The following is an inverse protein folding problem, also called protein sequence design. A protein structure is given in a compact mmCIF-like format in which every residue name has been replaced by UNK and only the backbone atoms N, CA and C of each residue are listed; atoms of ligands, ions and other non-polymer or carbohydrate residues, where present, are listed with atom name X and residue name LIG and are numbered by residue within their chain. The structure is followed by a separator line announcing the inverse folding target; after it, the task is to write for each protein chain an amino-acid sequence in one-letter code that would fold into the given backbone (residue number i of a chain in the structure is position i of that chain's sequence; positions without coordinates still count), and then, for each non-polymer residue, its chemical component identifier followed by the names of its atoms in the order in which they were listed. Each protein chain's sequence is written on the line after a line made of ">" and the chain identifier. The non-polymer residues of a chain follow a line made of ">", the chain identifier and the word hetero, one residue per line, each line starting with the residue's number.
data_IF_171511858663
#
_entry.id   IF_171511858663
#
_cell.length_a   1.000
_cell.length_b   1.000
_cell.length_c   1.000
_cell.angle_alpha   90.00
_cell.angle_beta   90.00
_cell.angle_gamma   90.00
#
_symmetry.space_group_name_H-M   'P 1'
#
loop_
_entity.id
_entity.type
_entity.pdbx_description
1 polymer ?
#
# COMPACT_ATOMS: atom_id res chain seq x y z
N UNK A 1 -20.79 14.92 -7.65
CA UNK A 1 -19.15 15.33 -8.15
C UNK A 1 -19.37 14.20 -9.31
N UNK A 2 -18.73 14.50 -10.64
CA UNK A 2 -18.59 13.63 -11.20
C UNK A 2 -17.41 12.38 -10.97
N UNK A 3 -17.73 11.23 -11.21
CA UNK A 3 -16.47 10.12 -10.89
C UNK A 3 -16.11 9.19 -12.40
N UNK A 4 -14.96 8.93 -12.38
CA UNK A 4 -14.38 8.42 -13.60
C UNK A 4 -13.49 7.67 -12.84
N UNK A 5 -13.77 6.56 -13.77
CA UNK A 5 -12.61 5.44 -13.60
C UNK A 5 -11.59 4.90 -14.45
N UNK A 6 -10.74 5.09 -14.65
CA UNK A 6 -9.62 5.06 -15.71
C UNK A 6 -8.35 4.25 -15.77
N UNK A 7 -8.35 3.43 -16.23
CA UNK A 7 -7.31 1.73 -16.11
C UNK A 7 -6.95 2.01 -17.48
N UNK A 8 -4.87 1.89 -17.09
CA UNK A 8 -4.47 1.88 -18.12
C UNK A 8 -3.14 0.45 -18.11
N UNK A 9 -2.95 -0.17 -18.94
CA UNK A 9 -2.10 -1.34 -19.24
C UNK A 9 -0.66 -0.84 -19.62
N UNK A 10 0.53 -1.30 -19.39
CA UNK A 10 1.42 -1.02 -20.09
C UNK A 10 2.39 -2.34 -19.85
N UNK A 11 3.66 -2.37 -20.33
CA UNK A 11 4.18 -3.49 -20.80
C UNK A 11 4.85 -4.54 -18.80
N UNK A 12 4.47 -3.55 -18.58
CA UNK A 12 5.29 -3.52 -16.90
C UNK A 12 4.23 -3.41 -15.69
N UNK A 13 3.03 -3.12 -15.83
CA UNK A 13 2.22 -2.24 -14.86
C UNK A 13 0.74 -2.26 -15.14
N UNK A 14 -0.16 -2.71 -14.76
CA UNK A 14 -1.08 -2.20 -14.83
C UNK A 14 -1.64 -0.87 -13.86
N UNK A 15 -2.30 0.43 -14.47
CA UNK A 15 -2.82 1.12 -13.41
C UNK A 15 -4.12 1.51 -13.34
N UNK A 16 -4.98 1.95 -11.54
CA UNK A 16 -6.59 2.12 -12.05
C UNK A 16 -6.38 3.47 -11.21
N UNK A 17 -7.11 4.19 -11.57
CA UNK A 17 -6.92 5.78 -11.40
C UNK A 17 -8.78 5.86 -10.71
N UNK A 18 -9.16 6.33 -10.04
CA UNK A 18 -10.22 6.95 -9.57
C UNK A 18 -10.48 8.86 -9.30
N UNK A 19 -10.95 9.37 -10.31
CA UNK A 19 -11.05 10.82 -10.49
C UNK A 19 -12.60 11.04 -9.80
N UNK A 20 -12.19 12.11 -8.96
CA UNK A 20 -13.79 13.21 -8.79
C UNK A 20 -13.61 14.06 -9.34
N UNK A 21 -14.33 14.66 -9.79
CA UNK A 21 -14.74 16.17 -10.19
C UNK A 21 -13.04 16.77 -11.02
N UNK A 22 -12.47 15.63 -11.96
CA UNK A 22 -11.28 15.58 -11.92
C UNK A 22 -9.93 15.57 -11.23
N UNK A 23 -10.28 15.95 -10.00
CA UNK A 23 -9.19 14.86 -9.11
C UNK A 23 -8.67 13.87 -8.83
N UNK A 24 -7.92 13.40 -8.88
CA UNK A 24 -6.87 12.11 -8.40
C UNK A 24 -7.44 11.61 -7.04
N UNK A 25 -8.52 10.77 -6.57
CA UNK A 25 -8.45 10.49 -5.17
C UNK A 25 -7.96 9.15 -4.99
N UNK A 26 -8.06 8.21 -5.56
CA UNK A 26 -7.64 6.62 -5.26
C UNK A 26 -6.48 6.59 -6.54
N UNK A 27 -5.83 5.58 -6.37
CA UNK A 27 -4.48 5.20 -7.24
C UNK A 27 -4.45 3.68 -7.07
N UNK A 28 -4.03 2.68 -7.68
CA UNK A 28 -4.00 1.31 -7.67
C UNK A 28 -2.75 1.09 -8.54
N UNK A 29 -2.00 0.27 -8.14
CA UNK A 29 -0.78 0.15 -8.50
C UNK A 29 -0.37 -1.95 -8.68
N UNK A 30 -0.55 -2.34 -9.87
CA UNK A 30 -0.30 -3.84 -10.10
C UNK A 30 1.12 -4.22 -11.03
N UNK A 31 2.32 -4.19 -10.45
CA UNK A 31 3.46 -4.84 -11.01
C UNK A 31 3.52 -6.11 -11.13
N UNK A 32 3.94 -6.95 -12.34
CA UNK A 32 4.07 -8.12 -12.40
C UNK A 32 4.98 -8.57 -11.75
N UNK A 33 6.21 -7.54 -10.86
CA UNK A 33 7.30 -8.44 -10.05
C UNK A 33 7.01 -7.87 -8.22
N UNK A 34 5.72 -7.18 -8.37
CA UNK A 34 5.57 -6.89 -6.63
C UNK A 34 4.05 -7.08 -6.79
N UNK A 35 4.05 -7.60 -6.66
CA UNK A 35 2.07 -8.39 -6.57
C UNK A 35 1.87 -9.05 -5.18
N UNK A 36 0.75 -8.12 -4.93
CA UNK A 36 0.37 -8.45 -3.08
C UNK A 36 -0.44 -9.72 -3.59
N UNK A 37 0.50 -11.08 -2.61
CA UNK A 37 0.12 -11.86 -2.56
C UNK A 37 -0.73 -12.56 -1.50
N UNK A 38 -0.84 -11.88 -0.70
CA UNK A 38 -1.64 -12.30 0.41
C UNK A 38 -3.11 -12.70 0.14
N UNK A 39 -3.60 -13.45 0.81
CA UNK A 39 -4.81 -14.04 0.22
C UNK A 39 -5.26 -14.85 -1.02
N UNK A 40 -4.16 -15.16 -1.83
CA UNK A 40 -3.75 -15.85 -2.94
C UNK A 40 -4.08 -17.08 -2.40
N UNK A 41 -4.37 -17.82 -3.17
CA UNK A 41 -4.56 -18.75 -3.37
C UNK A 41 -3.86 -20.26 -4.49
N UNK A 42 -3.00 -20.97 -4.24
CA UNK A 42 -1.73 -21.63 -5.02
C UNK A 42 -1.85 -23.03 -5.02
N UNK A 43 -1.32 -23.63 -5.98
CA UNK A 43 -1.25 -24.86 -5.84
C UNK A 43 0.58 -24.80 -5.54
N UNK A 44 0.56 -25.16 -4.46
CA UNK A 44 1.71 -26.40 -4.26
C UNK A 44 2.34 -27.05 -4.32
N UNK A 45 3.91 -26.97 -3.61
CA UNK A 45 4.56 -28.58 -4.22
C UNK A 45 5.26 -28.87 -2.53
N UNK A 46 5.50 -29.59 -1.77
CA UNK A 46 5.99 -29.89 -0.51
C UNK A 46 7.37 -30.32 -1.27
N UNK A 47 8.27 -29.68 -0.67
CA UNK A 47 9.79 -29.56 -1.26
C UNK A 47 10.63 -29.89 0.10
N UNK A 48 10.64 -29.80 1.34
CA UNK A 48 10.77 -30.28 2.07
C UNK A 48 10.48 -30.26 3.92
N UNK A 49 10.23 -30.99 4.77
CA UNK A 49 9.73 -31.45 5.84
C UNK A 49 10.86 -31.20 6.87
N UNK A 50 10.29 -30.61 7.97
CA UNK A 50 11.13 -30.11 9.17
C UNK A 50 10.49 -30.50 10.17
N UNK A 51 10.99 -30.75 11.74
CA UNK A 51 10.68 -30.71 13.10
C UNK A 51 9.59 -31.68 13.05
N UNK A 52 10.22 -33.21 12.60
CA UNK A 52 8.79 -34.38 12.69
C UNK A 52 7.43 -34.40 11.79
N UNK A 53 7.60 -33.31 11.34
CA UNK A 53 6.51 -32.76 10.43
C UNK A 53 5.65 -31.63 10.79
N UNK A 54 6.12 -30.68 11.66
CA UNK A 54 5.32 -29.63 12.20
C UNK A 54 5.66 -28.10 10.95
N UNK A 55 7.06 -28.20 10.46
CA UNK A 55 7.05 -27.37 9.35
C UNK A 55 8.11 -27.73 8.02
N UNK A 56 6.97 -27.30 7.26
CA UNK A 56 6.51 -28.12 5.96
C UNK A 56 7.28 -26.92 4.93
N UNK A 57 8.13 -26.63 4.05
CA UNK A 57 8.22 -25.87 2.72
C UNK A 57 7.44 -26.49 1.44
N UNK A 58 6.47 -25.39 1.33
CA UNK A 58 5.96 -25.31 -0.16
C UNK A 58 6.60 -24.63 -1.33
N UNK A 59 7.00 -24.92 -2.43
CA UNK A 59 6.93 -24.54 -3.79
C UNK A 59 5.90 -24.24 -3.99
N UNK A 60 5.44 -22.86 -4.11
CA UNK A 60 4.50 -22.06 -4.62
C UNK A 60 4.71 -21.89 -6.35
N UNK A 61 5.97 -21.29 -6.79
CA UNK A 61 6.33 -20.58 -8.20
C UNK A 61 6.56 -19.39 -7.57
N UNK A 62 7.38 -19.43 -6.33
CA UNK A 62 8.13 -17.82 -6.35
C UNK A 62 9.12 -18.11 -6.18
N UNK A 63 10.28 -17.17 -5.94
CA UNK A 63 12.03 -17.04 -5.54
C UNK A 63 12.02 -18.03 -4.56
N UNK A 64 11.34 -18.41 -3.41
CA UNK A 64 11.19 -18.65 -1.84
C UNK A 64 10.13 -19.34 -2.04
N UNK A 65 10.80 -20.43 -1.03
CA UNK A 65 9.94 -21.28 -1.07
C UNK A 65 9.21 -20.96 0.50
N UNK A 66 7.62 -21.11 0.03
CA UNK A 66 6.67 -20.22 1.19
C UNK A 66 6.50 -21.77 2.50
N UNK A 67 6.46 -21.45 3.48
CA UNK A 67 6.17 -22.11 5.21
C UNK A 67 4.33 -22.50 5.28
N UNK A 68 4.39 -24.05 5.45
CA UNK A 68 3.26 -24.52 6.53
C UNK A 68 3.81 -24.54 7.89
N UNK A 69 3.07 -24.20 8.88
CA UNK A 69 3.31 -24.48 10.11
C UNK A 69 2.33 -24.82 11.22
N UNK A 70 2.43 -26.23 11.70
CA UNK A 70 1.68 -26.81 12.45
C UNK A 70 2.47 -26.94 14.31
N UNK A 71 3.13 -26.20 14.40
CA UNK A 71 3.93 -25.51 15.77
C UNK A 71 2.28 -25.21 16.64
N UNK A 72 2.54 -26.23 17.79
CA UNK A 72 1.58 -25.93 18.70
C UNK A 72 -0.10 -26.23 18.34
N UNK A 73 -0.03 -27.18 17.19
CA UNK A 73 -0.84 -27.69 16.72
C UNK A 73 -1.23 -29.17 17.34
N UNK A 74 -2.34 -29.51 18.17
CA UNK A 74 -2.50 -30.95 18.72
C UNK A 74 -2.48 -32.20 17.18
N UNK A 75 -2.83 -31.67 16.18
CA UNK A 75 -2.92 -33.00 15.04
C UNK A 75 -1.66 -31.61 14.19
N UNK A 76 -1.22 -32.95 13.90
CA UNK A 76 0.17 -32.58 12.47
C UNK A 76 -0.80 -33.70 11.76
N UNK A 77 -1.07 -33.07 10.22
CA UNK A 77 -1.63 -33.51 9.20
C UNK A 77 0.01 -34.49 8.47
N UNK A 78 -0.03 -35.68 7.65
CA UNK A 78 0.85 -36.38 7.40
C UNK A 78 1.15 -35.71 6.12
N UNK A 79 2.63 -35.94 5.71
CA UNK A 79 2.84 -35.41 4.51
C UNK A 79 4.52 -35.77 3.72
N UNK A 80 4.32 -36.09 3.02
CA UNK A 80 5.45 -36.51 2.19
C UNK A 80 6.52 -35.63 1.01
N UNK A 81 7.75 -35.50 0.64
CA UNK A 81 8.10 -35.00 -0.27
C UNK A 81 6.69 -34.90 -1.54
N UNK A 82 6.85 -33.82 -2.58
CA UNK A 82 6.00 -34.20 -3.43
C UNK A 82 4.58 -34.01 -3.71
N UNK A 83 4.12 -33.69 -2.51
CA UNK A 83 2.39 -33.87 -2.07
C UNK A 83 2.34 -32.72 -3.04
N UNK A 84 1.47 -32.62 -3.58
CA UNK A 84 0.62 -31.44 -4.18
C UNK A 84 -0.66 -30.85 -3.34
N UNK A 85 -0.59 -29.15 -2.76
CA UNK A 85 -1.74 -28.86 -2.18
C UNK A 85 -2.04 -27.53 -2.43
N UNK A 86 -3.41 -27.28 -2.15
CA UNK A 86 -4.11 -26.18 -2.83
C UNK A 86 -3.85 -25.35 -1.18
N UNK A 87 -3.19 -24.34 -1.28
CA UNK A 87 -2.58 -23.31 0.07
C UNK A 87 -3.05 -22.11 -0.57
N UNK A 88 -3.32 -21.50 0.58
CA UNK A 88 -3.50 -20.03 1.04
C UNK A 88 -2.57 -19.15 1.47
N UNK A 89 -1.85 -18.05 1.19
CA UNK A 89 -1.16 -16.99 1.49
C UNK A 89 -1.72 -16.04 2.76
N UNK A 90 -0.73 -16.37 3.73
CA UNK A 90 -1.31 -15.15 5.15
C UNK A 90 -1.03 -14.34 5.26
N UNK A 91 0.80 -14.42 5.13
CA UNK A 91 1.47 -13.27 4.78
C UNK A 91 2.44 -13.32 3.81
N UNK A 92 3.17 -12.40 3.45
CA UNK A 92 3.98 -11.84 2.40
C UNK A 92 5.55 -12.78 3.12
N UNK A 93 5.96 -12.98 2.18
CA UNK A 93 7.84 -13.25 2.27
C UNK A 93 8.26 -11.98 3.08
N UNK A 94 9.07 -11.94 4.18
CA UNK A 94 10.03 -11.08 4.91
C UNK A 94 11.43 -11.63 4.95
N UNK A 95 11.89 -10.57 4.74
CA UNK A 95 13.81 -10.74 4.50
C UNK A 95 14.00 -11.91 3.86
N UNK A 96 14.85 -13.19 4.32
CA UNK A 96 15.52 -14.29 4.49
C UNK A 96 13.48 -15.33 4.39
N UNK A 97 12.90 -14.84 4.64
CA UNK A 97 11.75 -16.26 5.11
C UNK A 97 10.43 -16.13 3.74
N UNK A 98 10.22 -17.35 3.74
CA UNK A 98 9.36 -17.15 2.65
C UNK A 98 7.77 -16.85 3.24
N UNK A 99 7.05 -16.87 1.75
CA UNK A 99 5.27 -16.83 2.62
C UNK A 99 4.66 -17.41 4.02
N UNK A 100 4.23 -17.50 4.63
CA UNK A 100 3.23 -18.19 5.46
C UNK A 100 2.18 -18.89 4.81
N UNK A 101 2.06 -19.95 4.85
CA UNK A 101 1.06 -20.76 4.15
C UNK A 101 -0.40 -20.90 5.29
N UNK A 102 -1.86 -21.28 4.66
CA UNK A 102 -2.54 -22.58 5.25
C UNK A 102 -3.27 -23.34 4.17
N UNK A 103 -3.39 -24.45 4.78
CA UNK A 103 -4.56 -25.04 4.09
C UNK A 103 -5.51 -24.71 4.33
N UNK A 104 -6.23 -24.43 5.15
CA UNK A 104 -7.58 -23.88 5.53
C UNK A 104 -8.09 -22.41 4.66
N UNK A 105 -8.09 -22.92 3.41
CA UNK A 105 -7.91 -21.56 2.32
C UNK A 105 -9.65 -21.39 2.39
N UNK A 106 -9.75 -20.23 2.23
CA UNK A 106 -11.12 -19.38 2.16
C UNK A 106 -11.28 -18.27 1.16
N UNK A 107 -12.74 -18.26 0.09
CA UNK A 107 -12.77 -17.55 -0.86
C UNK A 107 -13.75 -16.27 -0.14
N UNK A 108 -13.64 -14.97 -0.29
CA UNK A 108 -13.95 -14.03 -0.31
C UNK A 108 -15.12 -13.53 -0.62
N UNK A 109 -16.11 -13.41 -0.59
CA UNK A 109 -17.30 -12.66 -1.03
C UNK A 109 -17.77 -11.23 -0.30
N UNK A 110 -18.65 -10.53 -0.48
CA UNK A 110 -19.13 -9.69 -0.16
C UNK A 110 -19.95 -9.74 1.63
N UNK A 111 -20.91 -10.61 1.65
CA UNK A 111 -21.46 -10.76 2.74
C UNK A 111 -21.06 -12.16 3.29
N UNK A 112 -20.39 -13.45 2.37
CA UNK A 112 -20.33 -14.67 2.76
C UNK A 112 -18.59 -14.42 2.71
N UNK A 113 -18.21 -15.73 3.47
CA UNK A 113 -16.71 -16.40 3.17
C UNK A 113 -16.89 -17.64 3.27
N UNK A 114 -16.60 -18.38 1.89
CA UNK A 114 -16.44 -20.05 1.78
C UNK A 114 -15.01 -20.34 2.26
N UNK A 115 -15.61 -21.74 3.00
CA UNK A 115 -14.53 -22.28 3.72
C UNK A 115 -14.78 -23.55 3.06
N UNK A 116 -14.59 -24.06 1.73
CA UNK A 116 -14.21 -25.22 1.36
C UNK A 116 -13.90 -26.31 1.99
N UNK A 117 -12.86 -26.34 2.80
CA UNK A 117 -12.57 -27.45 3.97
C UNK A 117 -13.36 -27.61 5.43
N UNK A 118 -14.20 -26.94 5.32
CA UNK A 118 -15.08 -26.81 6.41
C UNK A 118 -16.34 -27.00 6.01
N UNK A 119 -17.34 -27.56 7.35
CA UNK A 119 -19.00 -28.02 7.17
C UNK A 119 -19.44 -26.93 8.41
N UNK A 120 -18.87 -25.96 8.85
CA UNK A 120 -19.44 -25.33 9.82
C UNK A 120 -20.16 -24.11 9.91
N UNK A 121 -21.02 -23.49 9.83
CA UNK A 121 -21.71 -22.35 9.45
C UNK A 121 -21.14 -21.57 10.88
N UNK A 122 -20.63 -20.57 10.51
CA UNK A 122 -20.08 -19.24 11.39
C UNK A 122 -20.34 -17.63 11.13
N UNK A 123 -21.30 -17.18 12.67
CA UNK A 123 -22.02 -15.93 12.20
C UNK A 123 -21.31 -14.60 12.89
N UNK A 124 -20.84 -13.84 12.04
CA UNK A 124 -20.38 -12.32 12.82
C UNK A 124 -20.51 -12.02 13.92
N UNK A 125 -19.95 -12.10 15.41
CA UNK A 125 -19.88 -11.44 16.48
C UNK A 125 -20.94 -10.29 16.65
N UNK A 126 -20.79 -9.32 15.64
CA UNK A 126 -21.48 -7.97 15.42
C UNK A 126 -22.59 -8.19 15.08
N UNK A 127 -23.20 -9.07 14.72
CA UNK A 127 -24.50 -9.78 14.71
C UNK A 127 -25.09 -9.82 15.93
N UNK A 128 -26.29 -9.19 16.65
CA UNK A 128 -26.40 -9.17 17.69
C UNK A 128 -28.18 -9.80 17.91
N UNK A 129 -28.61 -9.37 16.99
CA UNK A 129 -30.30 -9.84 17.00
C UNK A 129 -30.40 -11.92 16.52
N UNK A 130 -30.76 -12.06 17.22
CA UNK A 130 -31.14 -13.55 17.29
C UNK A 130 -32.07 -13.85 16.39
N UNK A 131 -32.99 -12.94 15.85
CA UNK A 131 -33.99 -13.77 15.11
C UNK A 131 -33.43 -13.54 13.66
N UNK A 132 -32.50 -12.85 13.48
CA UNK A 132 -31.08 -12.74 12.46
C UNK A 132 -30.84 -13.40 12.52
N UNK A 133 -29.52 -13.93 13.02
CA UNK A 133 -28.63 -15.59 13.51
C UNK A 133 -29.87 -16.22 12.96
N UNK A 134 -30.97 -16.64 13.70
CA UNK A 134 -31.81 -18.14 13.31
C UNK A 134 -32.23 -18.14 12.05
N UNK A 135 -32.42 -17.04 11.46
CA UNK A 135 -32.99 -16.96 9.67
C UNK A 135 -31.79 -16.97 9.13
N UNK A 136 -30.33 -16.21 9.16
CA UNK A 136 -29.00 -16.32 8.29
C UNK A 136 -28.55 -18.08 8.46
N UNK A 137 -28.37 -18.99 9.53
CA UNK A 137 -28.47 -20.26 9.69
C UNK A 137 -29.51 -21.40 8.98
N UNK A 138 -30.77 -20.77 9.06
CA UNK A 138 -31.61 -21.77 8.47
C UNK A 138 -31.64 -21.67 7.09
N UNK A 139 -30.78 -20.55 5.93
CA UNK A 139 -30.74 -20.28 4.47
C UNK A 139 -29.97 -21.30 4.26
N UNK A 140 -28.61 -22.00 4.91
CA UNK A 140 -27.80 -22.33 4.89
C UNK A 140 -27.30 -23.70 5.47
N UNK A 141 -28.79 -24.28 6.08
CA UNK A 141 -28.59 -25.58 6.58
C UNK A 141 -28.19 -26.85 6.00
N UNK A 142 -28.71 -26.75 5.09
CA UNK A 142 -28.70 -27.95 3.66
C UNK A 142 -27.33 -28.22 3.18
N UNK A 143 -25.97 -26.58 3.26
CA UNK A 143 -25.21 -26.67 2.42
C UNK A 143 -24.00 -27.68 3.36
N UNK A 144 -23.51 -28.04 2.21
CA UNK A 144 -22.14 -29.74 2.97
C UNK A 144 -20.64 -28.78 2.90
N UNK A 145 -21.03 -27.36 2.61
CA UNK A 145 -19.38 -26.52 2.46
C UNK A 145 -19.49 -25.95 4.28
N UNK A 146 -18.67 -25.14 4.62
CA UNK A 146 -18.68 -24.28 5.63
C UNK A 146 -18.67 -22.27 5.22
N UNK A 147 -19.28 -21.92 6.20
CA UNK A 147 -19.55 -20.44 5.71
C UNK A 147 -19.02 -19.39 6.49
N UNK A 148 -18.95 -18.52 6.52
CA UNK A 148 -18.76 -17.71 7.61
C UNK A 148 -19.82 -16.23 7.10
N UNK A 149 -21.34 -15.75 7.84
CA UNK A 149 -22.08 -14.90 7.72
C UNK A 149 -21.15 -13.69 8.46
N UNK A 150 -21.08 -12.08 7.26
CA UNK A 150 -20.64 -11.38 7.73
C UNK A 150 -21.79 -10.12 8.18
N UNK A 151 -21.12 -9.59 8.42
CA UNK A 151 -22.26 -8.41 9.14
C UNK A 151 -23.57 -7.82 7.93
N UNK A 152 -22.63 -7.51 6.80
CA UNK A 152 -23.29 -7.24 5.78
C UNK A 152 -24.44 -8.32 5.48
N UNK A 153 -24.28 -9.12 5.99
CA UNK A 153 -25.65 -10.17 5.65
C UNK A 153 -27.02 -10.08 6.49
N UNK A 154 -26.81 -9.40 7.56
CA UNK A 154 -27.86 -9.31 8.41
C UNK A 154 -29.37 -8.46 7.90
N UNK A 155 -28.79 -7.70 6.29
CA UNK A 155 -30.00 -6.82 5.73
C UNK A 155 -30.26 -7.65 4.52
N UNK A 156 -29.37 -8.51 4.12
CA UNK A 156 -29.56 -8.83 2.50
C UNK A 156 -31.25 -10.12 2.43
N UNK A 157 -31.46 -9.79 1.40
CA UNK A 157 -32.38 -11.35 1.13
C UNK A 157 -32.07 -12.60 0.74
N UNK A 158 -32.65 -14.02 1.61
CA UNK A 158 -32.38 -15.17 1.21
C UNK A 158 -31.70 -15.00 -0.38
N UNK A 159 -32.59 -14.89 -1.21
CA UNK A 159 -32.14 -15.10 -2.77
C UNK A 159 -30.59 -14.45 -3.01
N UNK A 160 -30.25 -13.27 -2.64
CA UNK A 160 -29.54 -12.61 -3.07
C UNK A 160 -28.32 -13.25 -2.34
N UNK A 161 -28.54 -13.98 -1.22
CA UNK A 161 -27.79 -14.34 -0.27
C UNK A 161 -26.82 -15.71 -1.01
N UNK A 162 -28.02 -16.17 -2.06
CA UNK A 162 -27.86 -17.76 -2.10
C UNK A 162 -27.40 -17.41 -3.68
N UNK A 163 -27.67 -16.53 -4.51
CA UNK A 163 -26.93 -16.11 -5.64
C UNK A 163 -25.00 -15.59 -5.32
N UNK A 164 -24.64 -15.26 -4.22
CA UNK A 164 -23.43 -14.98 -4.12
C UNK A 164 -22.82 -16.37 -3.22
N UNK A 165 -23.76 -17.11 -2.56
CA UNK A 165 -23.03 -18.48 -2.38
C UNK A 165 -22.77 -18.91 -3.72
N UNK A 166 -23.39 -19.34 -4.89
CA UNK A 166 -23.09 -19.90 -6.06
C UNK A 166 -22.24 -19.27 -6.54
N UNK A 167 -21.86 -17.92 -6.50
CA UNK A 167 -20.85 -17.15 -7.19
C UNK A 167 -19.29 -18.33 -6.63
N UNK A 168 -19.51 -17.81 -5.15
CA UNK A 168 -18.25 -18.28 -4.44
C UNK A 168 -17.83 -20.36 -4.91
N UNK A 169 -18.86 -20.84 -4.86
CA UNK A 169 -19.17 -22.09 -4.95
C UNK A 169 -17.89 -22.72 -6.93
N UNK A 170 -18.63 -21.66 -7.49
CA UNK A 170 -18.41 -21.70 -9.21
C UNK A 170 -16.67 -21.02 -8.99
N UNK A 171 -16.15 -19.99 -8.14
CA UNK A 171 -14.40 -19.67 -8.12
C UNK A 171 -14.15 -21.15 -7.47
N UNK A 172 -14.70 -21.95 -6.54
CA UNK A 172 -14.01 -22.59 -5.57
C UNK A 172 -13.90 -24.63 -6.73
N UNK A 173 -14.90 -24.18 -7.86
CA UNK A 173 -15.04 -25.45 -8.72
C UNK A 173 -13.82 -24.98 -9.74
N UNK A 174 -13.30 -23.58 -9.72
CA UNK A 174 -12.45 -23.26 -11.12
C UNK A 174 -11.64 -23.29 -10.59
N UNK A 175 -10.76 -23.26 -8.95
CA UNK A 175 -9.95 -23.26 -8.09
C UNK A 175 -9.60 -25.17 -8.21
N UNK A 176 -10.64 -25.84 -8.02
CA UNK A 176 -10.35 -27.49 -8.18
C UNK A 176 -10.02 -28.10 -9.59
N UNK A 177 -10.39 -27.46 -10.51
CA UNK A 177 -9.92 -27.48 -11.67
C UNK A 177 -8.63 -27.17 -12.74
N UNK A 178 -8.73 -26.04 -12.29
CA UNK A 178 -7.26 -25.82 -12.34
C UNK A 178 -6.35 -26.22 -11.66
N UNK A 179 -6.37 -26.58 -10.41
CA UNK A 179 -5.17 -27.65 -9.57
C UNK A 179 -5.54 -28.88 -10.21
N UNK A 180 -6.28 -29.30 -11.25
CA UNK A 180 -5.81 -30.89 -11.70
C UNK A 180 -4.75 -30.12 -13.48
N UNK A 181 -4.83 -29.18 -13.96
CA UNK A 181 -3.92 -28.69 -14.87
C UNK A 181 -2.98 -28.17 -15.13
N UNK A 182 -2.80 -27.07 -13.81
CA UNK A 182 -1.22 -26.75 -13.72
C UNK A 182 -0.71 -27.46 -13.01
N UNK A 183 1.25 -27.33 -12.86
CA UNK A 183 2.03 -28.12 -12.04
C UNK A 183 2.13 -27.64 -10.61
N UNK A 184 2.54 -26.35 -10.94
CA UNK A 184 2.69 -25.49 -9.56
C UNK A 184 2.74 -24.21 -10.22
N UNK A 185 2.05 -23.08 -9.26
CA UNK A 185 1.84 -21.46 -9.69
C UNK A 185 0.45 -20.99 -8.92
N UNK A 186 -0.14 -20.45 -9.07
CA UNK A 186 -1.43 -19.10 -8.82
C UNK A 186 -2.70 -20.40 -9.35
N UNK A 187 -3.82 -20.26 -8.41
CA UNK A 187 -4.80 -20.76 -9.02
C UNK A 187 -6.05 -19.75 -8.73
N UNK A 188 -5.95 -18.81 -7.85
CA UNK A 188 -6.59 -17.56 -7.46
C UNK A 188 -6.31 -16.62 -7.17
N UNK A 189 -6.21 -15.40 -7.20
CA UNK A 189 -5.52 -13.82 -7.51
C UNK A 189 -6.55 -12.96 -6.54
N UNK A 190 -6.61 -12.73 -5.45
CA UNK A 190 -8.18 -12.16 -4.92
C UNK A 190 -7.27 -10.94 -5.32
N UNK A 191 -6.47 -10.40 -5.02
CA UNK A 191 -5.73 -9.06 -5.10
C UNK A 191 -5.29 -8.23 -6.39
N UNK A 192 -6.02 -9.08 -7.83
CA UNK A 192 -6.16 -8.63 -9.26
C UNK A 192 -6.76 -7.37 -9.18
N UNK A 193 -6.10 -6.28 -9.92
CA UNK A 193 -6.64 -4.58 -10.43
C UNK A 193 -7.89 -4.53 -10.75
N UNK A 194 -8.42 -5.74 -11.53
CA UNK A 194 -9.18 -6.08 -12.66
C UNK A 194 -10.66 -6.18 -11.77
N UNK A 195 -10.70 -6.90 -10.41
CA UNK A 195 -11.47 -6.99 -9.47
C UNK A 195 -11.88 -6.14 -8.85
N UNK A 196 -10.51 -5.12 -8.24
CA UNK A 196 -10.41 -3.98 -7.50
C UNK A 196 -11.11 -3.43 -8.35
N UNK A 197 -11.23 -2.97 -10.01
CA UNK A 197 -11.52 -2.11 -10.44
C UNK A 197 -13.54 -2.64 -10.67
N UNK A 198 -13.93 -3.65 -11.05
CA UNK A 198 -15.22 -3.87 -10.62
C UNK A 198 -16.21 -3.77 -9.76
N UNK A 199 -15.14 -4.13 -8.43
CA UNK A 199 -15.93 -3.36 -7.15
C UNK A 199 -15.72 -1.97 -6.87
N UNK A 200 -14.77 -1.02 -7.75
CA UNK A 200 -14.76 0.11 -7.66
C UNK A 200 -15.92 0.51 -8.55
N UNK A 201 -16.77 0.05 -9.46
CA UNK A 201 -17.61 0.36 -10.73
C UNK A 201 -18.99 0.41 -9.98
N UNK A 202 -19.71 1.33 -10.02
CA UNK A 202 -20.39 1.08 -9.08
C UNK A 202 -21.62 2.53 -10.10
N UNK A 203 -22.76 2.60 -9.55
CA UNK A 203 -23.68 4.01 -10.29
C UNK A 203 -23.06 5.05 -10.48
N UNK A 204 -22.63 5.50 -9.39
CA UNK A 204 -22.05 6.92 -9.44
C UNK A 204 -20.84 7.01 -9.91
N UNK A 205 -19.89 6.31 -10.59
CA UNK A 205 -18.91 6.27 -11.80
C UNK A 205 -19.74 6.64 -12.96
N UNK A 206 -19.53 8.10 -13.43
CA UNK A 206 -20.14 8.28 -14.78
C UNK A 206 -19.67 7.44 -15.90
N UNK A 207 -18.29 7.11 -16.65
CA UNK A 207 -17.65 6.85 -17.37
C UNK A 207 -16.57 5.56 -16.53
N UNK A 208 -16.22 4.31 -17.32
CA UNK A 208 -14.80 3.97 -16.85
C UNK A 208 -14.07 3.66 -17.95
N UNK A 209 -13.38 4.66 -18.60
CA UNK A 209 -12.45 4.12 -19.63
C UNK A 209 -11.22 3.39 -19.19
N UNK A 210 -10.94 2.66 -20.69
CA UNK A 210 -10.04 1.42 -20.52
C UNK A 210 -8.82 1.75 -21.96
N UNK A 211 -7.57 1.46 -22.00
CA UNK A 211 -6.88 1.92 -23.11
C UNK A 211 -6.24 0.29 -23.67
N UNK A 212 -7.19 -0.78 -23.22
CA UNK A 212 -6.43 -2.04 -23.68
C UNK A 212 -7.85 -2.61 -23.51
N UNK A 213 -7.44 -3.11 -25.24
CA UNK A 213 -8.66 -4.13 -25.76
C UNK A 213 -9.25 -5.40 -24.83
N UNK A 214 -8.19 -6.53 -24.56
CA UNK A 214 -8.38 -7.51 -24.11
C UNK A 214 -8.72 -7.36 -22.65
N UNK A 215 -8.35 -6.25 -21.77
CA UNK A 215 -8.60 -5.65 -20.30
C UNK A 215 -10.27 -5.29 -20.46
N UNK A 216 -10.06 -4.77 -21.91
CA UNK A 216 -11.73 -3.87 -21.44
C UNK A 216 -12.91 -5.52 -21.88
N UNK A 217 -12.38 -6.56 -22.68
CA UNK A 217 -13.26 -7.76 -22.55
C UNK A 217 -12.96 -8.40 -21.39
N UNK A 218 -12.28 -8.56 -20.65
CA UNK A 218 -12.06 -9.25 -19.20
C UNK A 218 -12.53 -7.89 -18.01
N UNK A 219 -12.92 -7.05 -18.28
CA UNK A 219 -14.08 -6.61 -17.49
C UNK A 219 -14.95 -6.49 -17.54
N UNK A 220 -15.62 -6.50 -19.00
CA UNK A 220 -17.06 -6.50 -19.37
C UNK A 220 -17.26 -8.18 -18.97
N UNK A 221 -16.47 -9.73 -19.04
CA UNK A 221 -17.05 -10.69 -18.75
C UNK A 221 -16.94 -10.78 -16.69
N UNK A 222 -16.28 -9.80 -16.09
CA UNK A 222 -16.92 -9.92 -14.99
C UNK A 222 -17.81 -9.09 -14.55
N UNK A 223 -18.22 -8.13 -15.13
CA UNK A 223 -19.65 -7.41 -14.84
C UNK A 223 -20.41 -8.23 -15.14
N UNK A 224 -20.50 -9.07 -15.85
CA UNK A 224 -21.47 -9.75 -16.36
C UNK A 224 -21.54 -11.06 -14.98
N UNK A 225 -20.40 -11.87 -14.76
CA UNK A 225 -20.37 -12.70 -13.84
C UNK A 225 -20.56 -12.07 -12.09
N UNK A 226 -20.35 -10.76 -12.40
CA UNK A 226 -21.08 -10.01 -10.52
C UNK A 226 -22.14 -9.96 -10.88
N UNK A 227 -23.09 -9.84 -11.67
CA UNK A 227 -24.74 -9.21 -12.46
C UNK A 227 -24.29 -7.78 -12.17
N UNK A 228 -23.31 -6.96 -12.68
CA UNK A 228 -23.30 -5.67 -13.20
C UNK A 228 -23.21 -5.23 -14.08
N UNK A 229 -24.27 -6.19 -14.89
CA UNK A 229 -24.55 -5.82 -16.47
C UNK A 229 -24.90 -4.35 -16.99
N UNK A 230 -25.92 -3.18 -16.22
CA UNK A 230 -26.13 -2.07 -16.39
C UNK A 230 -25.20 -1.47 -16.71
N UNK A 231 -23.80 -1.47 -15.92
CA UNK A 231 -22.95 -0.61 -15.95
C UNK A 231 -22.44 -0.98 -17.50
N UNK A 232 -22.43 -2.09 -18.06
CA UNK A 232 -21.30 -2.06 -19.22
C UNK A 232 -21.29 -1.09 -19.91
N UNK A 233 -22.77 -0.62 -20.57
CA UNK A 233 -22.93 0.72 -21.16
C UNK A 233 -22.12 2.02 -20.69
N UNK A 234 -21.63 2.11 -19.89
CA UNK A 234 -20.54 3.06 -19.28
C UNK A 234 -19.17 3.13 -19.53
N UNK A 235 -18.66 1.82 -19.96
CA UNK A 235 -17.26 1.36 -20.08
C UNK A 235 -17.23 2.55 -21.50
N UNK A 236 -15.88 2.22 -21.86
CA UNK A 236 -15.52 3.59 -22.91
C UNK A 236 -14.04 2.75 -23.54
N UNK A 237 -14.06 2.47 -24.13
CA UNK A 237 -12.26 2.15 -25.18
C UNK A 237 -11.23 3.49 -25.65
N UNK A 238 -10.52 3.73 -25.08
CA UNK A 238 -9.62 4.64 -25.63
C UNK A 238 -8.63 4.51 -26.41
N UNK A 239 -8.47 4.67 -27.11
CA UNK A 239 -7.35 4.45 -28.57
C UNK A 239 -6.72 5.64 -29.37
N UNK A 240 -6.61 6.69 -28.38
CA UNK A 240 -6.11 7.36 -29.10
C UNK A 240 -4.50 7.61 -29.03
N UNK A 241 -3.99 8.82 -30.02
CA UNK A 241 -2.31 8.61 -29.28
C UNK A 241 -1.52 9.25 -28.88
N UNK A 242 -2.43 10.06 -27.62
CA UNK A 242 -1.84 10.41 -26.44
C UNK A 242 -2.06 9.66 -25.35
N UNK A 243 -0.83 9.27 -24.55
CA UNK A 243 -1.17 8.54 -23.07
C UNK A 243 -2.53 9.11 -22.36
N UNK A 244 -3.28 8.02 -21.64
CA UNK A 244 -4.79 8.15 -21.47
C UNK A 244 -4.08 9.22 -19.71
N UNK A 245 -3.32 8.83 -18.95
CA UNK A 245 -3.31 9.28 -17.99
C UNK A 245 -2.54 10.80 -18.05
N UNK A 246 -1.50 10.95 -19.23
CA UNK A 246 -1.57 12.06 -19.88
C UNK A 246 -2.67 12.58 -19.92
N UNK A 247 -3.70 12.19 -21.03
CA UNK A 247 -4.75 13.46 -21.53
C UNK A 247 -5.29 13.68 -20.25
N UNK A 248 -5.80 12.78 -19.15
CA UNK A 248 -6.34 13.01 -17.88
C UNK A 248 -5.76 14.06 -17.17
N UNK A 249 -4.97 14.46 -16.91
CA UNK A 249 -3.63 14.83 -16.34
C UNK A 249 -3.50 14.30 -15.26
N UNK A 250 -3.49 12.87 -15.12
CA UNK A 250 -3.24 11.97 -13.14
C UNK A 250 -1.69 11.66 -13.55
N UNK A 251 -0.91 11.87 -14.78
CA UNK A 251 0.58 12.09 -14.46
C UNK A 251 0.93 13.28 -13.27
N UNK A 252 0.60 14.43 -13.67
CA UNK A 252 0.94 15.57 -12.37
C UNK A 252 0.11 15.15 -11.32
N UNK A 253 -0.77 14.98 -11.40
CA UNK A 253 -1.50 14.52 -10.01
C UNK A 253 -0.77 13.70 -9.04
N UNK A 254 0.01 12.43 -9.49
CA UNK A 254 0.54 11.55 -8.66
C UNK A 254 2.12 12.55 -8.35
N UNK A 255 2.84 12.84 -9.38
CA UNK A 255 3.97 13.78 -8.96
C UNK A 255 3.45 14.51 -7.81
N UNK A 256 2.49 15.78 -7.81
CA UNK A 256 2.09 16.41 -6.82
C UNK A 256 1.75 15.52 -5.76
N UNK A 257 1.31 14.46 -5.61
CA UNK A 257 0.69 13.26 -4.79
C UNK A 257 1.97 13.33 -3.82
N UNK A 258 3.53 12.97 -4.53
CA UNK A 258 4.26 12.30 -4.29
C UNK A 258 5.11 13.55 -3.15
N UNK A 259 5.07 14.86 -3.49
CA UNK A 259 5.63 16.41 -2.43
C UNK A 259 5.48 15.68 -1.12
N UNK A 260 6.07 16.40 -0.32
CA UNK A 260 5.90 16.63 1.01
C UNK A 260 5.21 17.86 1.39
N UNK A 261 5.07 18.73 0.45
CA UNK A 261 3.87 20.21 0.65
C UNK A 261 2.74 19.70 -0.48
N UNK A 262 1.84 20.46 -0.25
CA UNK A 262 0.52 20.25 -1.11
C UNK A 262 0.32 21.32 -0.60
N UNK A 263 -0.55 22.25 -1.59
CA UNK A 263 -1.44 23.34 -1.54
C UNK A 263 -2.61 22.80 -1.74
N UNK A 264 -3.62 24.04 -0.68
CA UNK A 264 -5.11 23.61 -0.28
C UNK A 264 -5.39 25.30 -1.86
N UNK A 265 -6.20 25.26 -2.41
CA UNK A 265 -7.48 25.89 -3.19
C UNK A 265 -7.34 27.22 -2.76
N UNK A 266 -7.36 27.59 -1.37
CA UNK A 266 -7.01 28.74 -0.59
C UNK A 266 -5.55 29.40 -0.54
N UNK A 267 -4.49 28.61 -0.95
CA UNK A 267 -3.28 28.87 -0.67
C UNK A 267 -2.89 28.74 0.38
N UNK A 268 -3.44 28.18 1.70
CA UNK A 268 -2.83 27.24 2.54
C UNK A 268 -2.19 25.82 2.06
N UNK A 269 -1.16 25.30 2.98
CA UNK A 269 -0.68 23.85 2.74
C UNK A 269 -0.69 23.43 3.73
N UNK A 270 -0.97 21.77 3.39
CA UNK A 270 -0.15 20.66 4.10
C UNK A 270 1.01 20.22 3.98
N UNK A 271 1.58 19.60 4.97
CA UNK A 271 2.85 18.97 5.21
C UNK A 271 2.74 17.58 5.50
N UNK A 272 3.30 16.42 5.03
CA UNK A 272 2.90 15.31 4.88
C UNK A 272 4.09 14.56 5.33
N UNK A 273 4.64 14.25 6.79
CA UNK A 273 5.91 13.40 6.96
C UNK A 273 5.85 12.32 7.24
N UNK A 274 6.04 11.03 6.83
CA UNK A 274 6.01 9.38 7.34
C UNK A 274 7.47 9.28 8.32
N UNK A 275 7.58 9.35 9.11
CA UNK A 275 8.80 8.27 10.15
C UNK A 275 8.56 7.08 10.39
N UNK A 276 9.70 6.40 10.81
CA UNK A 276 9.46 4.86 10.90
C UNK A 276 8.43 4.40 11.67
N UNK A 277 7.69 4.79 12.87
CA UNK A 277 6.31 4.96 13.43
C UNK A 277 5.07 5.23 13.59
N UNK A 278 5.09 6.32 12.61
CA UNK A 278 3.96 7.77 12.49
C UNK A 278 4.16 8.21 10.82
N UNK A 279 2.97 8.73 10.78
CA UNK A 279 2.49 9.64 9.47
C UNK A 279 2.46 10.75 10.77
N UNK A 280 2.95 12.04 10.43
CA UNK A 280 2.56 13.71 11.15
C UNK A 280 1.86 14.33 9.78
N UNK A 281 1.36 15.07 10.15
CA UNK A 281 0.62 16.13 8.80
C UNK A 281 0.11 17.37 9.40
N UNK A 282 0.77 18.41 8.85
CA UNK A 282 0.71 19.74 9.47
C UNK A 282 -0.11 20.59 8.33
N UNK A 283 -0.90 21.61 9.22
CA UNK A 283 -1.82 22.20 8.36
C UNK A 283 -1.60 23.91 8.46
N UNK A 284 -1.20 24.70 7.63
CA UNK A 284 -0.66 25.81 7.84
C UNK A 284 -1.06 26.82 6.89
N UNK A 285 -0.89 28.18 7.23
CA UNK A 285 -1.83 28.81 6.09
C UNK A 285 -0.43 29.63 5.13
N UNK A 286 -1.11 30.07 4.17
CA UNK A 286 -0.21 30.83 3.03
C UNK A 286 -0.01 32.16 3.48
N UNK A 287 1.03 32.98 2.63
CA UNK A 287 1.95 33.93 2.76
C UNK A 287 0.98 34.83 2.18
N UNK A 288 0.13 34.73 1.75
CA UNK A 288 -0.73 36.01 0.73
C UNK A 288 -2.44 36.62 2.12
N UNK A 289 -2.17 36.39 3.06
CA UNK A 289 -2.85 36.62 3.93
C UNK A 289 -2.61 37.33 5.12
N UNK A 290 -2.91 39.00 4.92
CA UNK A 290 -2.78 40.39 5.44
C UNK A 290 -2.50 39.83 7.13
N UNK A 291 -2.06 41.41 7.89
CA UNK A 291 -1.69 41.22 8.73
C UNK A 291 -2.65 40.76 10.16
N UNK A 292 -3.81 39.93 9.63
CA UNK A 292 -4.75 39.33 11.07
C UNK A 292 -5.29 38.18 10.19
N UNK A 293 -5.10 36.86 10.49
CA UNK A 293 -5.96 35.88 10.21
C UNK A 293 -7.10 35.86 11.01
N UNK A 294 -7.86 36.08 10.87
CA UNK A 294 -9.28 35.90 11.41
C UNK A 294 -9.66 34.56 11.93
N UNK A 295 -10.16 34.08 13.05
CA UNK A 295 -10.86 32.61 13.33
C UNK A 295 -11.61 32.19 12.38
N UNK A 296 -12.34 32.81 11.66
CA UNK A 296 -13.05 31.89 11.26
C UNK A 296 -12.42 31.57 9.77
N UNK A 297 -11.42 32.49 9.24
CA UNK A 297 -10.37 32.07 7.93
C UNK A 297 -9.70 30.70 8.54
N UNK A 298 -9.61 30.42 9.87
CA UNK A 298 -8.64 29.30 10.54
C UNK A 298 -9.46 28.02 10.41
N UNK A 299 -10.91 28.74 10.94
CA UNK A 299 -11.60 27.46 10.75
C UNK A 299 -11.66 27.06 9.19
N UNK A 300 -12.55 27.75 8.43
CA UNK A 300 -12.04 27.31 6.69
C UNK A 300 -11.09 26.89 6.30
N UNK A 301 -9.82 26.99 6.52
CA UNK A 301 -8.77 26.30 6.23
C UNK A 301 -8.68 25.42 6.83
N UNK A 302 -8.73 25.06 8.07
CA UNK A 302 -8.60 23.63 8.25
C UNK A 302 -9.97 22.76 7.74
N UNK A 303 -11.20 23.15 7.67
CA UNK A 303 -12.53 23.02 7.14
C UNK A 303 -11.84 22.28 5.56
N UNK A 304 -10.88 23.02 5.10
CA UNK A 304 -10.73 22.38 3.21
C UNK A 304 -9.46 21.28 3.66
N UNK A 305 -8.42 21.68 5.03
CA UNK A 305 -7.78 20.63 4.87
C UNK A 305 -8.28 19.58 5.27
N UNK A 306 -9.12 19.22 6.46
CA UNK A 306 -10.20 17.99 6.25
C UNK A 306 -10.21 16.92 4.76
N UNK A 307 -10.48 17.73 4.04
CA UNK A 307 -11.28 17.31 2.72
C UNK A 307 -9.96 16.59 2.34
N UNK A 308 -8.71 17.50 1.83
CA UNK A 308 -7.42 16.86 1.44
C UNK A 308 -6.85 15.81 2.00
N UNK A 309 -6.79 16.08 3.05
CA UNK A 309 -5.66 15.53 4.17
C UNK A 309 -6.77 13.78 3.91
N UNK A 310 -7.78 13.72 4.20
CA UNK A 310 -8.68 12.61 3.52
C UNK A 310 -8.18 12.02 2.19
N UNK A 311 -8.44 13.04 1.02
CA UNK A 311 -7.78 12.25 -0.24
C UNK A 311 -6.40 11.56 -0.09
N UNK A 312 -5.81 13.05 -0.13
CA UNK A 312 -4.04 12.40 0.41
C UNK A 312 -3.80 11.22 0.99
N UNK A 313 -4.57 10.64 2.18
CA UNK A 313 -4.67 9.47 2.66
C UNK A 313 -4.56 8.67 2.03
N UNK A 314 -6.00 8.25 1.23
CA UNK A 314 -6.32 7.48 0.39
C UNK A 314 -5.70 7.62 -0.85
N UNK A 315 -5.24 8.52 -1.56
CA UNK A 315 -4.57 8.30 -2.43
C UNK A 315 -2.86 8.01 -2.60
N UNK A 316 -1.87 8.23 -1.46
CA UNK A 316 -0.98 8.07 -0.92
C UNK A 316 -1.15 6.42 -0.32
N UNK A 317 -2.21 5.97 -0.20
CA UNK A 317 -2.44 4.79 0.61
C UNK A 317 -1.78 4.54 1.82
N UNK A 318 -1.69 5.87 2.66
CA UNK A 318 -0.72 6.09 3.84
C UNK A 318 -1.49 5.22 5.60
N UNK A 319 -0.55 4.39 5.80
CA UNK A 319 -0.80 3.36 6.96
C UNK A 319 -0.24 3.35 7.89
N UNK A 320 -1.07 2.98 9.30
CA UNK A 320 -0.41 3.17 10.21
C UNK A 320 -1.13 3.82 11.53
N UNK A 321 -0.41 4.28 12.23
CA UNK A 321 -0.05 5.92 13.42
C UNK A 321 -0.49 6.78 12.11
N UNK A 322 -1.07 7.54 12.43
CA UNK A 322 -1.63 9.61 11.42
C UNK A 322 -2.08 10.31 12.69
N UNK A 323 -1.25 11.22 12.55
CA UNK A 323 -1.98 11.86 13.64
C UNK A 323 -1.58 13.64 12.60
N UNK A 324 -2.76 14.51 12.92
CA UNK A 324 -3.16 15.38 12.30
C UNK A 324 -2.84 16.74 13.18
N UNK A 325 -1.83 17.90 12.78
CA UNK A 325 -1.87 18.94 13.43
C UNK A 325 -2.84 19.82 12.55
N UNK A 326 -3.98 20.46 12.96
CA UNK A 326 -4.22 21.83 12.70
C UNK A 326 -4.27 22.98 13.17
N UNK A 327 -4.80 24.07 12.10
CA UNK A 327 -4.15 24.89 12.78
C UNK A 327 -4.72 25.76 14.36
N UNK A 328 -4.20 26.29 15.41
CA UNK A 328 -5.28 26.22 16.50
C UNK A 328 -6.13 26.95 16.60
N UNK A 329 -7.58 26.65 16.86
CA UNK A 329 -8.63 26.92 17.10
C UNK A 329 -9.29 27.29 18.82
N UNK A 330 -9.41 28.88 18.32
CA UNK A 330 -10.22 29.42 20.21
C UNK A 330 -11.58 28.64 20.47
N UNK A 331 -12.45 28.60 19.44
CA UNK A 331 -13.66 27.82 19.83
C UNK A 331 -13.64 26.42 20.04
N UNK A 332 -14.15 25.98 20.99
CA UNK A 332 -14.36 24.59 21.21
C UNK A 332 -15.83 23.53 20.07
N UNK A 333 -16.31 24.70 19.55
CA UNK A 333 -17.24 24.53 18.89
C UNK A 333 -16.86 24.29 17.37
N UNK A 334 -15.82 24.62 16.91
CA UNK A 334 -14.92 24.82 15.52
C UNK A 334 -14.08 23.71 15.33
N UNK A 335 -13.49 22.97 16.55
CA UNK A 335 -12.81 22.10 16.89
C UNK A 335 -13.55 20.77 16.73
N UNK A 336 -14.64 20.79 17.33
CA UNK A 336 -16.04 20.15 17.38
C UNK A 336 -16.38 19.61 16.12
N UNK A 337 -16.20 20.65 14.76
CA UNK A 337 -17.24 20.47 13.74
C UNK A 337 -16.16 19.75 12.90
N UNK A 338 -14.69 20.34 13.06
CA UNK A 338 -13.40 20.12 12.06
C UNK A 338 -13.50 18.30 12.34
N UNK A 339 -13.41 18.05 13.53
CA UNK A 339 -13.46 16.56 13.80
C UNK A 339 -14.91 15.46 13.35
N UNK A 340 -15.89 16.21 13.40
CA UNK A 340 -17.04 15.73 12.54
C UNK A 340 -16.96 15.36 11.00
N UNK A 341 -16.65 16.62 10.41
CA UNK A 341 -16.00 16.45 8.91
C UNK A 341 -15.10 15.95 8.35
N UNK A 342 -14.23 15.75 9.42
CA UNK A 342 -12.84 15.42 9.01
C UNK A 342 -13.54 13.38 8.99
N UNK A 343 -13.64 13.21 10.44
CA UNK A 343 -14.66 11.71 10.23
C UNK A 343 -15.85 11.33 9.06
N UNK A 344 -16.48 12.04 8.24
CA UNK A 344 -17.39 12.12 7.28
C UNK A 344 -16.62 11.86 5.99
N UNK A 345 -15.38 12.61 6.03
CA UNK A 345 -14.39 12.13 4.40
C UNK A 345 -13.62 11.04 4.93
N UNK A 346 -13.50 10.62 5.84
CA UNK A 346 -12.62 9.76 6.31
C UNK A 346 -13.34 8.25 6.15
N UNK A 347 -15.30 8.47 6.45
CA UNK A 347 -15.88 7.81 6.18
C UNK A 347 -15.72 7.03 4.94
N UNK A 348 -15.43 7.92 3.75
CA UNK A 348 -15.85 7.45 2.43
C UNK A 348 -14.60 6.24 2.08
N UNK A 349 -13.32 5.93 2.62
CA UNK A 349 -12.42 5.59 2.42
C UNK A 349 -12.81 3.86 3.09
N UNK A 350 -12.28 3.20 2.29
CA UNK A 350 -12.64 1.49 2.41
C UNK A 350 -11.96 0.76 3.82
N UNK A 351 -11.13 1.50 4.13
CA UNK A 351 -9.60 0.96 4.79
C UNK A 351 -10.32 1.31 6.13
N UNK A 352 -10.48 -0.12 6.99
CA UNK A 352 -10.90 0.28 8.29
C UNK A 352 -9.34 1.29 9.44
N UNK A 353 -10.63 1.92 10.02
CA UNK A 353 -9.53 3.38 11.37
C UNK A 353 -10.35 2.84 12.02
N UNK A 354 -9.13 3.09 13.62
CA UNK A 354 -9.67 3.31 14.40
C UNK A 354 -9.47 4.16 15.37
N UNK A 355 -10.09 4.78 16.32
CA UNK A 355 -9.49 6.17 17.64
C UNK A 355 -9.77 7.63 16.83
N UNK A 356 -10.48 7.82 16.17
CA UNK A 356 -10.62 9.24 15.35
C UNK A 356 -11.02 10.02 16.37
N UNK A 357 -10.01 10.89 16.72
CA UNK A 357 -10.66 11.89 18.05
C UNK A 357 -9.15 12.67 18.27
N UNK A 358 -9.62 13.88 19.37
CA UNK A 358 -8.59 14.95 19.63
C UNK A 358 -7.91 13.92 20.74
N UNK A 359 -6.56 14.30 20.71
CA UNK A 359 -5.38 14.22 21.71
C UNK A 359 -5.25 15.35 22.66
N UNK A 360 -5.29 15.21 24.25
CA UNK A 360 -5.18 15.91 24.94
C UNK A 360 -4.37 17.40 24.55
N UNK A 361 -3.43 17.24 23.31
CA UNK A 361 -2.81 18.27 23.15
C UNK A 361 -3.21 18.61 21.73
N UNK A 362 -4.21 18.78 21.36
CA UNK A 362 -5.22 19.45 20.32
C UNK A 362 -4.80 19.08 19.17
N UNK A 363 -4.17 17.63 18.77
CA UNK A 363 -3.93 17.04 17.86
C UNK A 363 -4.96 16.52 17.31
N UNK A 364 -5.41 15.66 15.84
CA UNK A 364 -6.34 14.42 15.93
C UNK A 364 -5.32 13.51 15.81
N UNK A 365 -5.39 12.52 16.00
CA UNK A 365 -5.04 11.00 15.46
C UNK A 365 -5.85 10.11 15.21
N UNK A 366 -5.30 9.06 14.77
CA UNK A 366 -6.06 7.31 14.79
C UNK A 366 -5.27 6.44 14.12
N UNK A 367 -5.70 5.52 14.20
CA UNK A 367 -4.69 4.15 13.20
C UNK A 367 -5.68 3.63 11.90
N UNK A 368 -4.81 3.41 10.56
CA UNK A 368 -5.12 3.30 9.17
C UNK A 368 -5.08 2.18 9.16
N UNK A 369 -5.61 1.15 8.40
CA UNK A 369 -5.33 -0.53 8.22
C UNK A 369 -4.63 -0.26 7.03
N UNK A 370 -3.23 -0.95 6.55
CA UNK A 370 -3.14 -1.01 5.42
C UNK A 370 -3.47 -1.31 4.65
N UNK A 371 -3.29 -1.33 2.74
CA UNK A 371 -4.10 -2.02 1.88
C UNK A 371 -3.79 -2.32 1.09
N UNK A 372 -2.52 -2.70 1.15
CA UNK A 372 -1.31 -2.88 -0.49
C UNK A 372 0.11 -2.26 0.23
N UNK A 373 0.48 -1.69 -0.79
CA UNK A 373 1.78 -0.89 -1.08
C UNK A 373 1.46 0.62 -1.07
N UNK A 374 2.17 1.50 -0.56
CA UNK A 374 1.76 2.99 -0.29
C UNK A 374 2.43 3.56 -2.27
N UNK A 375 1.88 4.13 -2.77
CA UNK A 375 1.62 5.33 -3.97
C UNK A 375 3.58 5.42 -3.87
N UNK A 376 4.43 6.03 -2.78
CA UNK A 376 5.64 6.36 -3.30
C UNK A 376 6.32 5.07 -3.37
N UNK A 377 6.16 3.90 -3.14
CA UNK A 377 6.97 2.84 -2.81
C UNK A 377 7.01 2.11 -4.63
N UNK A 378 5.83 3.28 -5.38
CA UNK A 378 6.17 2.37 -6.69
C UNK A 378 6.88 3.44 -7.68
N UNK A 379 6.89 4.80 -6.87
CA UNK A 379 7.85 5.96 -7.83
C UNK A 379 9.01 6.16 -7.26
N UNK A 380 9.22 5.62 -5.88
CA UNK A 380 10.36 6.19 -4.87
C UNK A 380 11.36 5.00 -4.77
N UNK A 381 12.93 5.05 -4.88
CA UNK A 381 13.46 4.35 -3.84
C UNK A 381 14.30 4.87 -2.97
N UNK A 382 14.83 4.54 -1.74
CA UNK A 382 15.59 4.94 -1.00
C UNK A 382 17.36 5.32 -1.52
N UNK A 383 17.32 6.52 -0.99
CA UNK A 383 18.71 7.37 -1.71
C UNK A 383 19.65 6.68 -0.92
N UNK A 384 20.70 5.98 -1.91
CA UNK A 384 21.92 5.57 -1.28
C UNK A 384 23.15 6.23 -0.90
N UNK A 385 22.55 7.64 -0.54
CA UNK A 385 23.72 8.70 0.09
C UNK A 385 23.00 8.49 0.86
N UNK A 386 21.83 9.71 1.73
CA UNK A 386 21.92 9.91 2.49
C UNK A 386 21.05 8.47 3.49
N UNK A 387 20.63 7.66 3.19
CA UNK A 387 19.66 6.68 3.29
C UNK A 387 18.40 7.13 3.70
N UNK A 388 17.95 8.39 2.59
CA UNK A 388 16.51 8.73 2.80
C UNK A 388 16.49 9.82 4.20
N UNK A 389 17.63 9.60 4.35
CA UNK A 389 17.41 10.95 6.07
C UNK A 389 17.19 12.25 5.04
N UNK A 390 17.73 13.02 3.81
CA UNK A 390 17.26 14.49 2.96
C UNK A 390 18.98 14.97 3.64
N UNK A 391 19.90 14.54 4.30
CA UNK A 391 20.64 15.30 5.32
C UNK A 391 22.12 15.01 4.73
N UNK A 392 23.19 15.78 4.83
CA UNK A 392 24.55 15.42 4.20
C UNK A 392 24.96 16.10 5.58
N UNK A 393 26.30 15.75 5.94
CA UNK A 393 27.68 16.19 6.48
C UNK A 393 27.64 17.55 6.38
N UNK A 394 27.69 18.83 7.04
CA UNK A 394 28.42 19.51 6.61
C UNK A 394 29.82 19.68 6.40
N UNK A 395 30.33 20.41 5.46
CA UNK A 395 31.68 21.24 4.67
C UNK A 395 32.44 21.08 6.26
N UNK A 396 32.22 21.85 7.06
CA UNK A 396 33.14 21.72 8.17
C UNK A 396 33.20 20.94 8.65
N UNK A 397 32.23 20.08 9.14
CA UNK A 397 32.22 18.38 9.66
C UNK A 397 32.81 17.83 9.06
N UNK A 398 32.78 17.53 7.49
CA UNK A 398 33.73 16.64 6.53
C UNK A 398 35.28 17.33 6.60
N UNK A 399 35.50 18.41 6.50
CA UNK A 399 36.79 18.67 6.94
C UNK A 399 37.74 18.06 8.03
N UNK A 400 37.22 18.42 9.22
CA UNK A 400 37.09 17.78 10.48
C UNK A 400 37.28 16.54 10.43
N UNK A 401 36.74 16.07 10.11
CA UNK A 401 36.87 14.24 9.93
C UNK A 401 38.54 13.78 9.06
N UNK A 402 38.54 14.39 7.90
CA UNK A 402 39.47 14.55 7.18
C UNK A 402 40.73 14.73 7.77
N UNK A 403 40.91 15.87 8.64
CA UNK A 403 42.08 16.31 9.37
C UNK A 403 42.19 15.06 10.64
N UNK A 404 41.63 14.72 11.31
CA UNK A 404 41.86 13.21 12.11
C UNK A 404 42.28 12.34 11.48
N UNK A 405 41.73 11.57 10.05
CA UNK A 405 41.82 10.63 9.76
C UNK A 405 43.49 10.79 9.07
N UNK A 406 43.57 11.82 8.76
CA UNK A 406 44.88 11.61 8.32
C UNK A 406 45.90 11.80 8.88
N UNK A 407 45.73 12.63 10.38
CA UNK A 407 46.91 13.14 11.68
C UNK A 407 47.59 11.64 11.58
N UNK A 408 46.92 10.75 11.47
CA UNK A 408 47.39 9.58 11.80
C UNK A 408 48.15 8.57 10.32
N UNK A 409 47.94 8.90 9.99
CA UNK A 409 48.20 8.02 8.21
C UNK A 409 49.46 8.95 7.88
N UNK A 410 49.50 10.41 8.05
CA UNK A 410 50.82 11.23 7.68
C UNK A 410 52.08 10.93 8.09
N UNK A 411 52.23 10.25 9.49
CA UNK A 411 52.88 10.06 10.61
C UNK A 411 53.34 8.57 10.45
N UNK A 412 52.72 8.18 9.50
CA UNK A 412 53.52 6.41 9.48
C UNK A 412 54.24 6.50 8.47
N UNK A 413 55.41 5.45 8.82
CA UNK A 413 56.81 5.52 7.90
C UNK A 413 56.40 4.46 6.34
N UNK A 414 55.15 3.58 6.66
CA UNK A 414 55.25 2.44 6.04
C UNK A 414 54.09 2.97 4.77
N UNK A 415 53.89 4.46 5.24
CA UNK A 415 52.69 5.02 4.16
C UNK A 415 53.89 6.00 3.48
N UNK A 416 53.81 5.59 1.64
CA UNK A 416 54.43 6.51 0.84
C UNK A 416 53.84 7.63 0.40
N UNK A 417 52.41 7.37 0.32
CA UNK A 417 51.30 8.26 -0.28
C UNK A 417 50.25 8.04 -0.19
N UNK A 418 49.50 9.00 0.03
CA UNK A 418 48.03 9.26 0.85
C UNK A 418 47.41 10.19 -0.77
N UNK A 419 46.24 9.32 -1.17
CA UNK A 419 45.05 9.78 -2.25
C UNK A 419 44.21 10.27 -1.39
N UNK A 420 43.72 11.63 -1.66
CA UNK A 420 42.16 12.41 -1.19
C UNK A 420 41.92 12.61 -2.50
N UNK A 421 40.34 11.80 -2.35
CA UNK A 421 39.37 12.43 -3.47
C UNK A 421 38.29 12.87 -2.38
N UNK A 422 37.89 13.99 -3.37
CA UNK A 422 36.85 14.65 -2.50
C UNK A 422 36.66 15.64 -3.05
N UNK A 423 35.11 16.59 -2.82
CA UNK A 423 34.72 17.76 -4.26
C UNK A 423 35.73 19.01 -3.72
N UNK A 424 35.67 19.88 -4.91
CA UNK A 424 36.86 21.18 -4.89
C UNK A 424 36.56 22.01 -3.71
N UNK A 425 35.49 22.12 -2.98
CA UNK A 425 35.77 23.33 -2.46
C UNK A 425 35.65 22.77 -1.40
N UNK A 426 36.10 21.03 -0.92
CA UNK A 426 36.58 20.54 0.06
C UNK A 426 37.79 20.48 0.35
N UNK A 427 38.83 19.99 -0.84
CA UNK A 427 39.96 20.12 -1.46
C UNK A 427 40.72 21.41 -1.08
N UNK A 428 39.98 22.66 -1.51
CA UNK A 428 40.79 23.55 -1.34
C UNK A 428 40.38 24.40 0.05
N UNK A 429 39.47 24.08 1.19
CA UNK A 429 39.55 24.03 2.44
C UNK A 429 40.66 23.62 2.96
N UNK A 430 40.75 21.92 2.66
CA UNK A 430 42.04 21.12 3.72
C UNK A 430 43.36 21.53 3.39
N UNK A 431 43.62 22.30 1.63
CA UNK A 431 44.44 22.53 1.36
C UNK A 431 45.65 24.39 2.70
N UNK A 432 44.15 24.67 3.21
CA UNK A 432 44.47 25.56 3.97
C UNK A 432 45.67 25.19 5.46
N UNK A 433 45.01 23.87 6.16
CA UNK A 433 45.35 23.73 6.88
C UNK A 433 46.54 22.15 7.03
N UNK A 434 46.69 21.25 6.21
CA UNK A 434 47.67 20.51 5.46
C UNK A 434 48.42 20.86 4.23
N UNK A 435 49.67 20.75 4.64
CA UNK A 435 50.53 21.14 3.10
C UNK A 435 51.82 19.87 3.83
N UNK A 436 51.21 18.50 3.42
CA UNK A 436 51.98 17.06 3.21
C UNK A 436 53.06 16.99 1.96
N UNK A 437 53.65 16.49 1.82
CA UNK A 437 54.31 15.86 0.29
C UNK A 437 53.69 14.59 0.34
N UNK A 438 53.43 13.65 1.06
CA UNK A 438 52.74 12.32 1.25
C UNK A 438 51.33 12.56 -0.03
N UNK A 439 50.50 13.79 0.80
CA UNK A 439 49.25 14.09 0.18
C UNK A 439 48.93 14.28 -1.38
N UNK A 440 48.40 13.47 -1.91
CA UNK A 440 48.05 14.00 -3.63
C UNK A 440 46.39 14.25 -3.29
N UNK A 441 46.28 15.39 -3.39
CA UNK A 441 43.86 15.55 -3.86
C UNK A 441 44.14 15.56 -5.26
N UNK A 442 42.72 14.61 -5.01
CA UNK A 442 41.97 14.16 -6.72
C UNK A 442 40.65 15.40 -6.40
N UNK A 443 40.05 15.94 -7.69
CA UNK A 443 38.83 16.53 -7.14
C UNK A 443 37.87 15.14 -8.31
N UNK A 444 36.97 15.23 -7.28
CA UNK A 444 36.20 13.95 -7.61
C UNK A 444 34.74 14.55 -7.10
N UNK A 445 33.88 14.69 -8.16
CA UNK A 445 32.42 15.36 -8.02
C UNK A 445 31.54 13.98 -7.43
N UNK A 446 32.35 12.26 -7.53
CA UNK A 446 31.55 11.37 -7.13
C UNK A 446 31.16 11.47 -5.75
N UNK A 447 29.64 10.70 -5.24
CA UNK A 447 29.47 10.81 -4.04
C UNK A 447 30.10 9.60 -3.22
N UNK A 448 30.46 10.46 -1.94
CA UNK A 448 31.19 9.92 -1.15
C UNK A 448 29.95 10.00 0.70
N UNK A 449 29.88 8.57 1.05
CA UNK A 449 28.77 8.96 2.40
C UNK A 449 29.33 9.81 3.29
N UNK A 450 31.06 10.13 3.69
CA UNK A 450 31.46 10.42 4.61
C UNK A 450 32.10 12.29 3.72
N UNK A 451 31.73 12.31 2.79
CA UNK A 451 32.27 13.35 1.61
C UNK A 451 33.39 13.32 1.09
N UNK A 452 34.09 12.31 1.12
CA UNK A 452 35.38 11.93 0.57
C UNK A 452 35.96 10.29 0.71
N UNK A 453 36.80 10.17 -0.34
CA UNK A 453 37.50 8.69 0.27
C UNK A 453 38.91 9.08 0.37
N UNK A 454 39.67 7.91 0.96
CA UNK A 454 41.25 8.41 1.43
C UNK A 454 41.18 6.91 0.35
N UNK A 455 42.36 6.74 0.21
CA UNK A 455 43.43 5.67 -0.42
C UNK A 455 45.10 5.77 0.07
N UNK A 456 45.46 4.70 0.38
CA UNK A 456 46.60 4.79 1.06
C UNK A 456 48.05 4.10 0.48
N UNK A 457 49.00 4.05 -0.43
CA UNK A 457 50.08 3.55 -1.11
C UNK A 457 51.41 3.59 -0.34
N UNK A 458 51.23 2.12 0.50
CA UNK A 458 53.12 1.51 0.89
C UNK A 458 54.07 1.83 -0.14
#
# INVERSE_FOLDING_TARGET
>A
MKKYLILSKSVYETKLALLEDNKLDEMYIERNNQKEITGNIYKGKVVDILNNGEIIFVDIGLEKNALLSFENKKKVPKFNIDDKLIVQTESEPRDEKGAKLTLDYSINGENLVLLPKSKNISISRKIKDIEEINRLKNIFLSIDNGLILRTNSEEKSEESLLEEYRKLEDIDNQINKDFEKINIGLLYDVNSILKKAVTLFDDTIEEFIIDDEHIFEEIKILLEKTGKKDLIKKLRKYFKDEDIFEYYNINSQIERALDRKVYLDSGAYIIIEKTEALISIDVNTGQNIGNKTSQELIFQTNLEATKEIARQIKLRNLAGIIIVDFIDMKKFSDRKRVLEEFKKYLSEDKAEKNSVEYTNLGLIQFTRKRQGKELAFYYKEKCQYCEGTGYFLSKDRIILNLLEDLNSQIKSQDIKKIVIRAKKDIIKELNKYINNNKIKYIEDNNFYKIGYKIELYK
#
